data_IF_630466914092
#
_entry.id   IF_630466914092
#
_cell.length_a   1.000
_cell.length_b   1.000
_cell.length_c   1.000
_cell.angle_alpha   90.00
_cell.angle_beta   90.00
_cell.angle_gamma   90.00
#
_symmetry.space_group_name_H-M   'P 1'
#
loop_
_entity.id
_entity.type
_entity.pdbx_description
1 polymer ?
#
# COMPACT_ATOMS: atom_id res chain seq x y z
N UNK A 1 24.49 -61.10 -29.75
CA UNK A 1 23.70 -60.71 -28.07
C UNK A 1 24.54 -59.73 -27.17
N UNK A 2 25.43 -60.05 -26.70
CA UNK A 2 26.06 -59.03 -26.03
C UNK A 2 26.68 -57.60 -26.52
N UNK A 3 26.41 -57.20 -27.40
CA UNK A 3 26.96 -56.04 -28.04
C UNK A 3 25.75 -55.49 -27.91
N UNK A 4 24.24 -55.79 -28.34
CA UNK A 4 23.12 -55.04 -27.90
C UNK A 4 22.49 -55.32 -26.43
N UNK A 5 22.99 -55.92 -25.70
CA UNK A 5 22.19 -55.77 -24.52
C UNK A 5 23.20 -54.50 -23.37
N UNK A 6 24.61 -54.72 -24.01
CA UNK A 6 25.57 -53.33 -23.90
C UNK A 6 24.84 -51.90 -24.20
N UNK A 7 24.30 -51.96 -25.70
CA UNK A 7 24.13 -50.25 -26.35
C UNK A 7 22.74 -50.15 -24.99
N UNK A 8 21.59 -51.66 -25.18
CA UNK A 8 20.71 -51.47 -24.10
C UNK A 8 20.61 -50.52 -23.15
N UNK A 9 21.71 -51.25 -22.49
CA UNK A 9 21.86 -51.03 -21.09
C UNK A 9 22.35 -49.31 -21.10
N UNK A 10 23.35 -48.98 -21.85
CA UNK A 10 23.82 -47.59 -21.99
C UNK A 10 22.44 -46.50 -22.53
N UNK A 11 21.53 -47.09 -23.36
CA UNK A 11 20.22 -46.04 -23.45
C UNK A 11 19.14 -46.05 -22.12
N UNK A 12 19.29 -47.21 -21.40
CA UNK A 12 18.56 -46.90 -20.38
C UNK A 12 18.79 -46.05 -19.10
N UNK A 13 20.57 -46.09 -19.16
CA UNK A 13 21.18 -44.81 -18.14
C UNK A 13 21.02 -43.41 -18.72
N UNK A 14 20.77 -43.14 -20.13
CA UNK A 14 20.94 -42.14 -20.74
C UNK A 14 19.56 -41.79 -20.54
N UNK A 15 18.41 -42.45 -20.44
CA UNK A 15 17.17 -41.95 -20.62
C UNK A 15 16.99 -41.92 -19.42
N UNK A 16 16.83 -42.68 -18.30
CA UNK A 16 17.14 -42.47 -16.65
C UNK A 16 18.03 -41.04 -16.33
N UNK A 17 19.07 -40.56 -16.94
CA UNK A 17 19.31 -39.54 -16.82
C UNK A 17 19.09 -38.26 -16.99
N UNK A 18 18.16 -38.89 -18.30
CA UNK A 18 17.82 -37.55 -19.02
C UNK A 18 16.25 -37.04 -18.56
N UNK A 19 15.85 -38.14 -18.45
CA UNK A 19 14.25 -38.25 -17.49
C UNK A 19 14.43 -37.33 -15.49
N UNK A 20 15.46 -37.59 -14.82
CA UNK A 20 16.03 -37.34 -14.23
C UNK A 20 16.49 -35.66 -13.83
N UNK A 21 16.93 -35.08 -15.20
CA UNK A 21 16.78 -33.96 -15.32
C UNK A 21 15.91 -32.97 -15.43
N UNK A 22 15.19 -33.65 -16.61
CA UNK A 22 13.55 -33.12 -16.94
C UNK A 22 12.69 -32.96 -15.66
N UNK A 23 12.93 -34.05 -14.63
CA UNK A 23 11.45 -33.75 -13.42
C UNK A 23 12.55 -33.01 -13.11
N UNK A 24 13.64 -32.66 -12.37
CA UNK A 24 14.50 -31.76 -11.40
C UNK A 24 14.17 -30.49 -12.30
N UNK A 25 14.08 -30.07 -13.58
CA UNK A 25 13.70 -28.85 -14.26
C UNK A 25 12.47 -28.36 -14.30
N UNK A 26 11.09 -29.38 -14.26
CA UNK A 26 9.72 -29.26 -13.90
C UNK A 26 9.61 -28.79 -12.37
N UNK A 27 10.52 -29.66 -11.55
CA UNK A 27 10.50 -29.36 -10.13
C UNK A 27 11.06 -28.13 -9.56
N UNK A 28 11.98 -27.35 -10.42
CA UNK A 28 11.99 -26.23 -10.38
C UNK A 28 10.99 -24.95 -10.94
N UNK A 29 10.36 -25.31 -12.03
CA UNK A 29 9.65 -24.41 -12.78
C UNK A 29 8.20 -24.73 -11.48
N UNK A 30 8.14 -25.88 -11.15
CA UNK A 30 6.51 -25.89 -10.45
C UNK A 30 7.02 -24.84 -9.35
N UNK A 31 8.06 -25.18 -8.47
CA UNK A 31 8.48 -24.00 -6.94
C UNK A 31 8.29 -22.91 -7.30
N UNK A 32 9.33 -22.22 -8.81
CA UNK A 32 8.89 -20.74 -9.15
C UNK A 32 7.40 -20.61 -9.53
N UNK A 33 6.59 -21.14 -10.14
CA UNK A 33 5.57 -20.89 -10.13
C UNK A 33 4.74 -20.54 -8.63
N UNK A 34 4.77 -21.43 -7.60
CA UNK A 34 4.41 -20.82 -6.36
C UNK A 34 4.60 -19.60 -5.86
N UNK A 35 5.85 -19.32 -6.06
CA UNK A 35 6.43 -18.22 -5.82
C UNK A 35 5.98 -17.00 -6.04
N UNK A 36 5.81 -17.17 -7.52
CA UNK A 36 5.31 -16.23 -8.16
C UNK A 36 3.88 -15.64 -8.09
N UNK A 37 3.20 -16.43 -7.79
CA UNK A 37 1.75 -16.58 -7.33
C UNK A 37 1.46 -15.72 -5.91
N UNK A 38 2.45 -16.37 -5.07
CA UNK A 38 2.98 -15.32 -3.64
C UNK A 38 3.05 -14.22 -3.83
N UNK A 39 3.73 -13.84 -4.48
CA UNK A 39 4.25 -12.43 -4.70
C UNK A 39 3.19 -11.32 -5.43
N UNK A 40 2.77 -12.10 -6.38
CA UNK A 40 1.59 -11.28 -6.98
C UNK A 40 0.28 -10.85 -6.09
N UNK A 41 0.40 -12.10 -4.74
CA UNK A 41 -1.28 -11.82 -3.81
C UNK A 41 -0.47 -11.00 -3.07
N UNK A 42 0.86 -11.07 -2.58
CA UNK A 42 1.57 -9.54 -1.61
C UNK A 42 1.27 -8.60 -2.25
N UNK A 43 1.52 -8.45 -3.81
CA UNK A 43 1.70 -6.88 -4.22
C UNK A 43 -0.21 -6.61 -4.64
N UNK A 44 -0.68 -7.12 -4.98
CA UNK A 44 -2.29 -7.04 -4.21
C UNK A 44 -2.63 -6.60 -3.33
N UNK A 45 -2.63 -7.28 -2.16
CA UNK A 45 -3.00 -7.24 -0.57
C UNK A 45 -2.31 -5.65 -0.39
N UNK A 46 -1.04 -5.42 -0.57
CA UNK A 46 -0.22 -4.26 -0.53
C UNK A 46 -0.65 -3.02 -1.09
N UNK A 47 -1.64 -2.83 -2.00
CA UNK A 47 -2.34 -1.92 -2.71
C UNK A 47 -3.50 -1.50 -1.93
N UNK A 48 -4.30 -2.69 -1.73
CA UNK A 48 -5.41 -2.74 -1.38
C UNK A 48 -5.43 -1.89 0.11
N UNK A 49 -4.31 -2.53 1.07
CA UNK A 49 -4.13 -2.37 1.96
C UNK A 49 -3.72 -0.26 2.25
N UNK A 50 -3.01 -0.24 1.52
CA UNK A 50 -2.33 1.19 1.31
C UNK A 50 -3.56 2.32 1.37
N UNK A 51 -4.60 1.69 0.01
CA UNK A 51 -5.74 2.95 0.19
C UNK A 51 -6.76 2.77 1.30
N UNK A 52 -6.60 1.37 1.59
CA UNK A 52 -7.28 0.97 3.00
C UNK A 52 -6.90 2.30 4.35
N UNK A 53 -5.87 2.28 4.97
CA UNK A 53 -4.99 3.26 5.45
C UNK A 53 -5.28 4.41 4.79
N UNK A 54 -5.29 4.89 3.79
CA UNK A 54 -5.59 6.17 3.15
C UNK A 54 -6.75 6.69 3.67
N UNK A 55 -8.03 6.05 3.42
CA UNK A 55 -9.38 6.04 3.68
C UNK A 55 -9.90 6.42 5.53
N UNK A 56 -8.75 5.73 6.02
CA UNK A 56 -9.20 5.42 7.40
C UNK A 56 -7.90 7.06 7.98
N UNK A 57 -6.71 7.47 7.35
CA UNK A 57 -6.76 8.61 7.67
C UNK A 57 -7.71 10.00 7.88
N UNK A 58 -8.29 9.69 6.23
CA UNK A 58 -9.04 10.85 6.21
C UNK A 58 -10.12 10.83 7.25
N UNK A 59 -10.89 9.52 7.55
CA UNK A 59 -12.15 9.54 8.77
C UNK A 59 -11.19 10.51 9.52
N UNK A 60 -10.09 9.94 9.96
CA UNK A 60 -9.90 10.42 10.92
C UNK A 60 -9.46 11.98 11.41
N UNK A 61 -8.92 12.36 10.14
CA UNK A 61 -9.04 14.03 9.67
C UNK A 61 -10.52 14.85 9.83
N UNK A 62 -11.58 13.81 9.16
CA UNK A 62 -12.93 14.74 9.38
C UNK A 62 -13.57 14.58 10.89
N UNK A 63 -13.02 13.29 11.13
CA UNK A 63 -13.12 13.09 12.68
C UNK A 63 -12.87 14.38 13.40
N UNK A 64 -11.58 14.36 13.74
CA UNK A 64 -11.48 15.25 14.46
C UNK A 64 -11.97 16.91 14.41
N UNK A 65 -12.15 17.47 13.13
CA UNK A 65 -12.60 18.61 12.74
C UNK A 65 -14.00 18.56 12.71
N UNK A 66 -14.95 17.53 12.76
CA UNK A 66 -16.26 17.15 13.62
C UNK A 66 -16.04 17.23 15.34
N UNK A 67 -14.85 17.01 15.39
CA UNK A 67 -15.21 16.94 17.34
C UNK A 67 -14.84 18.18 17.42
N UNK A 68 -14.01 19.40 16.79
CA UNK A 68 -13.65 20.61 17.39
C UNK A 68 -14.54 21.87 17.10
N UNK A 69 -15.92 20.92 16.23
CA UNK A 69 -16.94 22.36 16.44
C UNK A 69 -18.27 22.34 17.62
N UNK A 70 -17.90 23.37 18.43
CA UNK A 70 -18.91 23.94 19.57
C UNK A 70 -20.52 23.52 18.94
N UNK A 71 -21.27 23.53 17.94
CA UNK A 71 -22.28 23.31 17.66
C UNK A 71 -22.58 22.12 17.06
N UNK A 72 -23.69 21.76 16.73
CA UNK A 72 -24.44 20.26 16.31
C UNK A 72 -23.58 19.80 14.83
N UNK A 73 -22.93 18.70 14.97
CA UNK A 73 -22.18 18.50 13.51
C UNK A 73 -23.10 18.41 12.15
N UNK A 74 -22.43 19.04 11.48
CA UNK A 74 -23.35 19.06 9.70
C UNK A 74 -23.28 17.84 9.12
N UNK A 75 -24.52 17.10 8.98
CA UNK A 75 -24.52 15.88 8.51
C UNK A 75 -23.97 15.43 7.19
N UNK A 76 -23.44 16.71 6.49
CA UNK A 76 -22.43 16.21 5.45
C UNK A 76 -20.92 15.68 5.76
N UNK A 77 -20.50 16.33 7.47
CA UNK A 77 -19.95 15.49 8.17
C UNK A 77 -19.95 13.89 8.10
N UNK A 78 -20.88 13.36 9.15
CA UNK A 78 -21.36 11.97 9.30
C UNK A 78 -21.06 11.28 7.88
N UNK A 79 -22.18 12.13 7.09
CA UNK A 79 -21.77 11.48 5.26
C UNK A 79 -20.77 10.79 5.13
N UNK A 80 -19.80 11.77 5.02
CA UNK A 80 -18.07 11.59 4.55
C UNK A 80 -17.51 10.55 5.51
N UNK A 81 -17.80 10.74 7.25
CA UNK A 81 -16.94 10.00 8.03
C UNK A 81 -17.80 8.29 7.45
N UNK A 82 -18.91 8.27 7.71
CA UNK A 82 -19.52 6.72 7.21
C UNK A 82 -18.76 6.15 5.64
N UNK A 83 -19.41 7.18 4.73
CA UNK A 83 -18.17 6.67 3.74
C UNK A 83 -17.06 6.43 4.11
N UNK A 84 -16.22 6.90 4.27
CA UNK A 84 -15.00 6.71 4.99
C UNK A 84 -14.35 5.25 5.63
N UNK A 85 -15.49 4.97 6.34
CA UNK A 85 -15.49 4.15 7.36
C UNK A 85 -15.95 2.86 6.21
N UNK A 86 -16.62 2.48 5.72
CA UNK A 86 -16.80 1.90 4.56
C UNK A 86 -16.25 1.19 3.59
N UNK A 87 -15.34 2.49 3.26
CA UNK A 87 -13.90 2.11 1.97
C UNK A 87 -13.23 1.78 2.85
N UNK A 88 -12.61 2.30 3.95
CA UNK A 88 -11.08 1.93 4.78
C UNK A 88 -11.75 0.40 4.76
N UNK A 89 -12.87 -0.46 5.59
CA UNK A 89 -12.96 -1.14 5.90
C UNK A 89 -12.89 -2.43 4.77
N UNK A 90 -13.69 -1.96 3.76
CA UNK A 90 -13.87 -2.67 2.47
C UNK A 90 -12.80 -3.18 1.85
N UNK A 91 -11.55 -2.19 1.60
CA UNK A 91 -10.25 -2.17 1.21
C UNK A 91 -9.16 -3.04 2.30
N UNK A 92 -9.42 -3.05 3.57
CA UNK A 92 -8.60 -3.80 4.28
C UNK A 92 -8.97 -5.16 4.77
N UNK A 93 -10.40 -4.99 4.35
CA UNK A 93 -10.77 -6.53 4.32
C UNK A 93 -10.30 -7.77 3.04
N UNK A 94 -10.76 -6.92 1.72
CA UNK A 94 -9.81 -7.36 0.21
C UNK A 94 -8.30 -7.62 0.91
N UNK A 95 -7.58 -6.65 1.43
CA UNK A 95 -5.76 -6.96 1.41
C UNK A 95 -5.88 -8.64 2.41
N UNK A 96 -6.85 -8.62 3.18
CA UNK A 96 -6.50 -9.30 4.27
C UNK A 96 -7.19 -11.20 3.40
N UNK A 97 -8.11 -11.15 2.63
CA UNK A 97 -8.59 -11.61 2.15
C UNK A 97 -8.18 -12.66 1.03
N UNK A 98 -7.06 -11.45 0.50
CA UNK A 98 -6.12 -11.61 -0.63
C UNK A 98 -4.80 -12.59 -0.12
N UNK A 99 -4.85 -12.79 1.08
CA UNK A 99 -3.65 -13.43 1.67
C UNK A 99 -4.03 -14.52 2.31
N UNK A 100 -5.22 -15.09 2.51
CA UNK A 100 -5.79 -16.25 3.35
C UNK A 100 -5.76 -17.48 3.04
N UNK A 101 -5.89 -17.72 1.54
CA UNK A 101 -5.91 -18.97 0.96
C UNK A 101 -4.74 -18.60 0.13
N UNK A 102 -3.32 -17.91 -0.37
CA UNK A 102 -1.94 -18.01 -0.25
C UNK A 102 -0.77 -19.19 0.94
N UNK A 103 0.20 -19.83 0.01
CA UNK A 103 1.21 -20.18 1.11
C UNK A 103 1.51 -18.97 1.95
N UNK A 104 2.06 -19.85 3.04
CA UNK A 104 2.59 -18.69 4.13
C UNK A 104 3.55 -17.94 3.73
N UNK A 105 3.62 -16.88 4.54
CA UNK A 105 5.00 -16.12 3.65
C UNK A 105 5.47 -15.69 5.38
N UNK A 106 6.52 -15.29 5.90
CA UNK A 106 7.45 -15.64 6.60
C UNK A 106 7.03 -14.64 8.03
N UNK A 107 5.80 -13.59 7.94
CA UNK A 107 5.68 -13.21 8.97
C UNK A 107 3.93 -12.95 9.11
N UNK A 108 3.32 -13.86 8.38
CA UNK A 108 1.95 -14.14 8.55
C UNK A 108 1.44 -13.97 9.73
N UNK A 109 1.72 -14.67 10.52
CA UNK A 109 0.72 -14.46 11.92
C UNK A 109 1.14 -13.26 12.52
N UNK A 110 2.46 -12.72 12.54
CA UNK A 110 2.65 -11.75 13.23
C UNK A 110 1.83 -10.11 12.03
N UNK A 111 1.49 -10.31 11.11
CA UNK A 111 0.83 -9.59 10.47
C UNK A 111 -0.59 -9.63 10.73
N UNK A 112 -1.04 -10.78 10.91
CA UNK A 112 -2.53 -11.08 11.00
C UNK A 112 -2.74 -10.39 12.70
N UNK A 113 -2.28 -10.54 13.50
CA UNK A 113 -1.77 -10.67 14.45
C UNK A 113 -2.07 -8.65 15.18
N UNK A 114 -1.18 -8.33 14.25
CA UNK A 114 -1.25 -7.07 14.40
C UNK A 114 -2.15 -5.73 13.69
N UNK A 115 -2.64 -6.82 12.47
CA UNK A 115 -3.84 -5.79 11.88
C UNK A 115 -5.80 -6.33 12.96
N UNK A 116 -5.65 -7.59 13.43
CA UNK A 116 -6.62 -7.84 14.31
C UNK A 116 -6.58 -7.10 15.75
N UNK A 117 -5.62 -6.77 16.54
CA UNK A 117 -5.12 -5.94 16.98
C UNK A 117 -5.94 -4.26 16.56
N UNK A 118 -5.05 -3.77 15.84
CA UNK A 118 -5.73 -2.60 15.24
C UNK A 118 -7.16 -2.28 14.70
N UNK A 119 -7.23 -3.55 14.23
CA UNK A 119 -9.11 -3.39 13.50
C UNK A 119 -10.04 -3.53 15.29
N UNK A 120 -9.68 -4.29 16.10
CA UNK A 120 -10.41 -3.87 17.51
C UNK A 120 -10.69 -2.64 17.90
N UNK A 121 -8.93 -1.94 18.44
CA UNK A 121 -8.69 -0.81 18.61
C UNK A 121 -9.31 0.39 18.07
N UNK A 122 -9.50 0.11 16.74
CA UNK A 122 -10.20 1.11 15.19
C UNK A 122 -11.92 0.99 16.09
N UNK A 123 -12.49 -0.15 15.87
CA UNK A 123 -13.74 -0.15 16.15
C UNK A 123 -14.33 -0.18 17.87
N UNK A 124 -13.60 -0.04 18.48
CA UNK A 124 -13.62 0.66 19.90
C UNK A 124 -13.64 1.98 19.62
N UNK A 125 -12.90 2.36 19.02
CA UNK A 125 -12.37 4.20 18.96
C UNK A 125 -13.73 4.69 17.96
N UNK A 126 -14.14 4.40 17.09
CA UNK A 126 -15.37 4.76 16.54
C UNK A 126 -16.13 4.33 17.10
N UNK A 127 -16.88 3.64 18.32
CA UNK A 127 -18.16 3.46 18.84
C UNK A 127 -17.50 4.55 19.91
N UNK A 128 -16.71 4.72 20.50
CA UNK A 128 -16.40 6.20 21.50
C UNK A 128 -16.58 7.77 20.56
N UNK A 129 -16.61 7.42 19.33
CA UNK A 129 -16.72 8.95 18.42
C UNK A 129 -18.13 9.27 18.08
N UNK A 130 -18.44 8.09 17.48
CA UNK A 130 -19.81 7.95 17.46
C UNK A 130 -20.58 8.84 19.36
N UNK A 131 -20.55 8.08 19.82
CA UNK A 131 -20.91 8.49 21.07
C UNK A 131 -20.53 10.02 21.19
N UNK A 132 -19.49 10.70 20.92
CA UNK A 132 -19.07 11.88 21.14
C UNK A 132 -19.77 12.90 19.94
N UNK A 133 -20.19 12.76 19.03
CA UNK A 133 -20.50 13.23 17.55
C UNK A 133 -21.68 13.26 17.76
N UNK A 134 -22.56 12.44 18.45
CA UNK A 134 -24.15 12.69 18.99
C UNK A 134 -24.23 13.33 19.78
N UNK A 135 -23.71 14.04 20.97
CA UNK A 135 -23.59 15.50 21.47
C UNK A 135 -23.06 16.62 20.93
N UNK A 136 -23.71 17.95 21.54
CA UNK A 136 -23.69 19.16 21.33
C UNK A 136 -22.16 19.33 21.64
N UNK A 137 -21.54 20.52 21.56
CA UNK A 137 -20.36 20.81 21.81
C UNK A 137 -19.79 21.09 23.53
N UNK A 138 -20.75 21.56 24.06
CA UNK A 138 -20.47 21.58 25.09
C UNK A 138 -20.90 20.63 26.27
N UNK A 139 -21.89 19.59 25.47
CA UNK A 139 -21.66 18.57 26.26
C UNK A 139 -20.98 17.52 26.14
N UNK A 140 -19.96 17.50 25.28
CA UNK A 140 -18.85 16.46 24.76
C UNK A 140 -17.78 16.59 25.96
N UNK A 141 -17.21 15.58 26.43
CA UNK A 141 -15.45 15.71 27.21
C UNK A 141 -14.76 16.39 26.11
N UNK A 142 -14.39 17.29 26.26
CA UNK A 142 -13.22 18.25 26.02
C UNK A 142 -11.67 17.05 25.57
N UNK A 143 -11.23 16.53 26.82
CA UNK A 143 -10.43 15.59 26.56
C UNK A 143 -10.37 14.75 25.89
N UNK A 144 -11.34 13.95 25.54
CA UNK A 144 -11.60 12.91 24.72
C UNK A 144 -11.63 13.36 23.85
N UNK A 145 -12.39 14.27 23.11
CA UNK A 145 -12.69 14.73 21.86
C UNK A 145 -11.29 15.20 21.28
N UNK A 146 -10.38 15.78 22.08
CA UNK A 146 -9.00 16.10 21.57
C UNK A 146 -8.12 14.78 21.60
N UNK A 147 -8.08 13.63 22.82
CA UNK A 147 -7.39 12.22 22.51
C UNK A 147 -7.73 11.49 21.49
N UNK A 148 -8.64 11.09 21.17
CA UNK A 148 -9.47 10.00 20.25
C UNK A 148 -8.58 10.38 18.60
N UNK A 149 -8.77 11.43 17.89
CA UNK A 149 -7.76 11.16 16.56
C UNK A 149 -6.63 10.61 16.63
N UNK A 150 -6.00 11.43 17.79
CA UNK A 150 -4.44 10.80 18.14
C UNK A 150 -4.34 9.50 18.92
N UNK A 151 -5.11 8.94 19.38
CA UNK A 151 -5.48 7.42 19.51
C UNK A 151 -5.29 6.90 18.01
N UNK A 152 -6.72 6.62 17.15
CA UNK A 152 -6.69 6.59 16.05
C UNK A 152 -4.87 6.94 15.11
N UNK A 153 -4.26 7.69 15.09
CA UNK A 153 -3.53 8.09 14.47
C UNK A 153 -2.23 7.07 14.94
N UNK A 154 -2.09 6.73 16.38
CA UNK A 154 -1.21 5.82 16.37
C UNK A 154 -1.82 4.13 15.98
N UNK A 155 -3.08 3.66 15.63
CA UNK A 155 -3.61 2.62 14.84
C UNK A 155 -3.56 2.93 13.62
N UNK A 156 -3.04 3.98 12.71
CA UNK A 156 -2.97 4.07 11.76
C UNK A 156 -1.34 3.74 11.31
N UNK A 157 -0.67 4.53 12.33
CA UNK A 157 0.84 4.18 12.43
C UNK A 157 1.17 2.76 12.27
N UNK A 158 0.60 1.80 13.58
CA UNK A 158 0.77 0.65 13.43
C UNK A 158 -0.01 -0.60 12.38
N UNK A 159 -1.30 -0.11 11.14
CA UNK A 159 -0.85 -0.56 10.46
C UNK A 159 -0.53 -0.09 9.45
N UNK A 160 0.52 1.26 9.35
CA UNK A 160 1.28 1.37 8.11
C UNK A 160 2.86 0.55 8.57
N UNK A 161 3.42 0.33 10.09
CA UNK A 161 3.94 -0.22 10.13
C UNK A 161 4.17 -2.29 9.81
N UNK A 162 3.42 -2.49 10.03
CA UNK A 162 2.37 -3.50 9.82
C UNK A 162 2.90 -3.85 7.78
N UNK A 163 2.61 -3.07 7.02
CA UNK A 163 2.85 -3.02 5.71
C UNK A 163 4.12 -3.26 5.34
N UNK A 164 5.46 -2.67 6.32
CA UNK A 164 6.22 -3.36 6.46
C UNK A 164 6.77 -5.26 6.74
N UNK A 165 5.57 -5.86 7.08
CA UNK A 165 5.65 -7.41 7.02
C UNK A 165 5.21 -7.60 5.67
N UNK A 166 4.62 -6.68 5.01
CA UNK A 166 4.35 -7.68 3.49
C UNK A 166 5.49 -7.79 2.51
N UNK A 167 6.81 -7.31 2.87
CA UNK A 167 7.54 -7.29 2.13
C UNK A 167 8.02 -8.67 1.23
N UNK A 168 8.33 -8.81 0.36
CA UNK A 168 9.10 -9.31 -0.44
C UNK A 168 10.35 -10.31 0.12
N UNK A 169 10.41 -11.76 -0.07
CA UNK A 169 11.56 -12.32 0.48
C UNK A 169 12.75 -11.75 -0.51
N UNK A 170 13.97 -11.27 0.67
CA UNK A 170 15.21 -10.84 -0.49
C UNK A 170 15.59 -11.70 -0.70
N UNK A 171 15.89 -11.07 -2.00
CA UNK A 171 16.81 -11.58 -3.62
C UNK A 171 15.80 -11.96 -4.59
N UNK A 172 14.45 -11.92 -4.50
CA UNK A 172 13.52 -12.16 -5.84
C UNK A 172 13.07 -10.80 -6.42
N UNK A 173 12.92 -9.82 -5.29
CA UNK A 173 12.61 -8.34 -5.83
C UNK A 173 13.27 -7.88 -6.65
N UNK A 174 13.11 -7.24 -7.84
CA UNK A 174 14.12 -6.24 -8.68
C UNK A 174 14.29 -5.26 -8.31
N UNK A 175 15.25 -4.47 -8.56
CA UNK A 175 15.66 -2.98 -8.25
C UNK A 175 14.32 -2.27 -8.87
N UNK A 176 13.88 -2.56 -9.83
CA UNK A 176 12.82 -1.72 -10.09
C UNK A 176 11.72 -1.70 -9.00
N UNK A 177 11.29 -3.17 -8.92
CA UNK A 177 10.11 -3.07 -8.02
C UNK A 177 10.27 -2.62 -6.40
N UNK A 178 11.73 -2.54 -6.09
CA UNK A 178 12.06 -2.47 -5.03
C UNK A 178 11.53 -0.82 -5.05
N UNK A 179 12.01 -0.10 -5.91
CA UNK A 179 11.69 1.28 -5.95
C UNK A 179 10.32 1.60 -6.24
N UNK A 180 9.70 1.26 -7.23
CA UNK A 180 8.18 1.35 -6.96
C UNK A 180 7.28 1.03 -5.65
N UNK A 181 7.75 0.60 -4.78
CA UNK A 181 7.35 -0.11 -3.40
C UNK A 181 7.58 1.03 -2.58
N UNK A 182 9.08 2.00 -2.33
CA UNK A 182 9.68 2.91 -2.00
C UNK A 182 9.18 4.29 -2.35
N UNK A 183 8.37 4.66 -3.80
CA UNK A 183 7.43 5.28 -3.99
C UNK A 183 5.90 5.71 -3.49
N UNK A 184 5.88 4.31 -3.38
CA UNK A 184 4.15 3.97 -3.32
C UNK A 184 4.22 4.93 -1.34
N UNK A 185 5.09 3.82 -0.98
CA UNK A 185 4.98 4.09 0.69
C UNK A 185 5.51 5.73 1.22
N UNK A 186 6.57 6.46 -0.23
CA UNK A 186 6.85 8.13 0.26
C UNK A 186 5.57 8.51 -0.16
N UNK A 187 4.92 8.38 -1.32
CA UNK A 187 3.58 9.16 -1.46
C UNK A 187 2.49 9.19 -0.11
N UNK A 188 2.43 7.56 0.45
CA UNK A 188 1.46 7.73 1.45
C UNK A 188 1.98 8.43 3.02
N UNK A 189 3.37 8.21 2.75
CA UNK A 189 4.11 9.68 3.83
C UNK A 189 3.76 11.29 3.76
N UNK A 190 4.30 11.24 2.29
CA UNK A 190 3.35 12.80 2.02
C UNK A 190 2.13 12.76 2.14
N UNK A 191 1.17 12.17 2.04
CA UNK A 191 -0.15 12.21 1.72
C UNK A 191 -0.30 12.94 3.27
N UNK A 192 -0.22 11.75 4.33
CA UNK A 192 -0.29 11.38 5.73
C UNK A 192 -0.04 12.31 6.40
N UNK A 193 1.17 12.60 6.44
CA UNK A 193 1.62 14.30 7.12
C UNK A 193 1.23 15.44 6.31
N UNK A 194 1.04 15.59 5.01
CA UNK A 194 0.07 16.56 4.21
C UNK A 194 -1.35 17.04 5.35
N UNK A 195 -1.94 15.87 5.55
CA UNK A 195 -3.62 15.57 5.62
C UNK A 195 -3.48 15.97 7.07
N UNK A 196 -2.65 15.59 7.80
CA UNK A 196 -2.65 16.18 9.38
C UNK A 196 -2.01 17.26 9.37
N UNK A 197 -0.98 18.19 8.79
CA UNK A 197 -1.05 19.40 8.66
C UNK A 197 -2.10 20.09 8.45
N UNK A 198 -2.80 19.71 7.42
CA UNK A 198 -4.08 20.43 6.70
C UNK A 198 -4.89 20.28 7.84
N UNK A 199 -5.23 19.43 8.73
CA UNK A 199 -6.39 19.22 9.93
C UNK A 199 -6.78 20.66 10.77
N UNK A 200 -5.37 20.60 11.25
CA UNK A 200 -5.28 21.54 12.42
C UNK A 200 -5.25 22.70 11.39
N UNK A 201 -4.92 23.20 10.37
CA UNK A 201 -5.84 24.54 9.79
C UNK A 201 -7.08 24.72 9.43
N UNK A 202 -7.88 23.68 8.96
CA UNK A 202 -8.70 23.58 8.62
C UNK A 202 -9.68 23.50 10.19
N UNK A 203 -9.54 23.30 11.02
CA UNK A 203 -9.89 23.65 12.40
C UNK A 203 -10.37 24.88 12.72
N UNK A 204 -8.97 25.54 12.33
CA UNK A 204 -8.82 27.12 12.39
C UNK A 204 -9.79 28.41 11.44
N UNK A 205 -10.18 27.81 9.97
CA UNK A 205 -10.79 27.93 9.42
C UNK A 205 -12.12 27.91 9.64
N UNK A 206 -12.69 26.65 9.94
CA UNK A 206 -13.86 26.39 10.26
C UNK A 206 -14.35 26.82 11.69
N UNK A 207 -13.61 27.43 12.48
CA UNK A 207 -13.77 28.09 13.70
C UNK A 207 -13.48 29.34 14.00
N UNK A 208 -12.86 29.83 13.16
CA UNK A 208 -12.40 31.46 12.76
C UNK A 208 -12.00 32.05 13.76
N UNK A 209 -10.98 30.99 14.76
CA UNK A 209 -10.41 31.41 16.26
C UNK A 209 -8.85 30.62 15.55
N UNK A 210 -7.52 30.81 16.35
CA UNK A 210 -6.73 30.40 16.43
C UNK A 210 -6.60 28.59 17.04
N UNK A 211 -5.57 27.97 16.55
CA UNK A 211 -5.77 26.81 17.22
C UNK A 211 -4.67 26.92 18.26
N UNK A 212 -4.79 25.88 19.36
CA UNK A 212 -3.75 25.78 20.30
C UNK A 212 -2.17 25.72 19.85
N UNK A 213 -1.42 26.67 21.06
CA UNK A 213 -0.19 26.05 19.64
C UNK A 213 0.93 24.72 20.32
N UNK A 214 0.18 24.29 20.93
CA UNK A 214 0.51 22.59 20.11
C UNK A 214 0.13 21.71 19.16
N UNK A 215 -0.89 22.02 18.42
CA UNK A 215 -1.33 22.14 17.43
C UNK A 215 -0.84 22.63 15.90
N UNK A 216 -0.82 23.99 16.56
CA UNK A 216 0.66 24.47 15.03
C UNK A 216 2.24 23.88 15.48
N UNK A 217 2.42 24.01 16.00
CA UNK A 217 4.12 22.86 16.23
C UNK A 217 3.63 21.82 16.17
N UNK A 218 2.64 21.05 15.92
CA UNK A 218 2.57 19.80 15.31
C UNK A 218 2.28 19.78 13.76
N UNK A 219 1.55 20.56 13.56
CA UNK A 219 1.38 21.08 12.12
C UNK A 219 2.37 21.56 11.09
N UNK A 220 3.06 22.06 11.85
CA UNK A 220 4.81 22.34 11.02
C UNK A 220 5.67 21.56 10.97
N UNK A 221 5.74 20.19 12.15
CA UNK A 221 6.62 19.35 12.17
C UNK A 221 5.89 18.22 11.22
N UNK A 222 4.58 17.99 10.97
CA UNK A 222 4.09 17.22 9.94
C UNK A 222 4.39 17.64 8.51
N UNK A 223 4.19 19.35 8.44
CA UNK A 223 4.77 19.78 7.23
C UNK A 223 5.91 19.82 7.27
N UNK A 224 6.94 19.80 7.61
CA UNK A 224 8.31 18.94 7.04
C UNK A 224 8.45 17.81 6.86
N UNK A 225 7.83 17.00 7.37
CA UNK A 225 7.99 15.58 7.33
C UNK A 225 7.20 15.42 5.80
N UNK A 226 6.60 15.96 5.16
CA UNK A 226 5.72 15.83 4.31
C UNK A 226 6.57 16.49 3.07
N UNK A 227 7.50 17.44 3.28
CA UNK A 227 8.39 17.92 2.59
C UNK A 227 9.13 16.83 2.44
N UNK A 228 10.01 16.89 3.43
CA UNK A 228 11.02 15.94 2.89
C UNK A 228 10.50 14.37 2.57
N UNK A 229 9.65 13.95 2.88
CA UNK A 229 8.97 12.82 2.05
C UNK A 229 8.28 12.79 0.39
N UNK A 230 8.04 13.84 -0.04
CA UNK A 230 8.47 14.68 -1.37
C UNK A 230 9.65 14.77 -1.68
N UNK A 231 10.68 15.03 -1.37
CA UNK A 231 12.08 15.46 -1.56
C UNK A 231 12.48 13.91 -2.17
N UNK A 232 12.71 13.21 -0.87
CA UNK A 232 13.09 11.68 -1.05
C UNK A 232 12.17 10.87 -2.06
N UNK A 233 10.76 10.97 -2.51
CA UNK A 233 10.18 10.48 -3.83
C UNK A 233 10.59 11.02 -4.56
N UNK A 234 11.07 11.75 -4.74
CA UNK A 234 11.55 12.27 -5.94
C UNK A 234 12.84 12.04 -6.84
N UNK A 235 13.56 11.99 -5.35
CA UNK A 235 15.23 11.31 -5.45
C UNK A 235 14.86 9.82 -6.21
N UNK A 236 13.97 9.11 -5.37
CA UNK A 236 13.73 8.07 -5.37
C UNK A 236 12.90 8.11 -7.62
N UNK A 237 12.36 8.74 -7.66
CA UNK A 237 11.57 8.27 -8.98
C UNK A 237 12.83 8.98 -10.17
N UNK A 238 14.03 9.90 -9.80
CA UNK A 238 15.10 10.29 -10.70
C UNK A 238 16.25 9.00 -10.49
N UNK A 239 16.04 7.93 -9.59
CA UNK A 239 17.36 6.74 -10.19
C UNK A 239 16.49 5.74 -11.15
N UNK A 240 15.63 5.88 -10.84
CA UNK A 240 15.15 4.78 -12.27
C UNK A 240 14.13 5.35 -13.08
N UNK A 241 14.60 4.43 -14.62
CA UNK A 241 13.51 4.51 -15.77
C UNK A 241 11.94 4.14 -15.37
N UNK A 242 11.25 5.10 -15.15
CA UNK A 242 9.65 5.01 -14.29
C UNK A 242 8.97 4.83 -15.50
N UNK A 243 8.08 4.18 -15.55
CA UNK A 243 6.79 3.76 -16.47
C UNK A 243 5.86 5.56 -16.56
N UNK A 244 5.80 5.70 -18.01
CA UNK A 244 5.47 6.99 -18.28
C UNK A 244 3.96 7.44 -17.48
N UNK A 245 2.55 6.63 -17.29
CA UNK A 245 1.86 7.02 -16.39
C UNK A 245 2.36 7.62 -14.42
N UNK A 246 3.09 6.93 -14.33
CA UNK A 246 3.68 7.01 -13.04
C UNK A 246 5.00 8.58 -13.09
N UNK A 247 5.48 8.67 -14.15
CA UNK A 247 6.00 10.10 -13.96
C UNK A 247 5.13 11.06 -14.35
N UNK A 248 4.55 11.02 -14.78
CA UNK A 248 3.32 12.26 -15.13
C UNK A 248 2.51 12.21 -13.95
N UNK A 249 1.61 11.12 -13.32
CA UNK A 249 0.95 11.19 -11.54
C UNK A 249 2.09 11.73 -11.06
N UNK A 250 3.22 11.55 -10.96
CA UNK A 250 4.31 12.39 -10.19
C UNK A 250 4.58 14.00 -10.56
N UNK A 251 4.84 13.94 -11.81
CA UNK A 251 4.61 15.22 -12.38
C UNK A 251 2.94 16.14 -12.00
N UNK A 252 2.18 15.47 -12.09
CA UNK A 252 0.95 16.38 -11.61
C UNK A 252 0.47 16.68 -10.40
N UNK A 253 1.39 16.92 -9.40
CA UNK A 253 1.80 16.71 -7.63
C UNK A 253 2.21 17.97 -8.06
N UNK A 254 3.41 18.01 -8.40
CA UNK A 254 4.54 18.93 -8.14
C UNK A 254 3.68 20.53 -8.16
N UNK A 255 3.04 21.04 -9.00
CA UNK A 255 1.91 22.08 -8.91
C UNK A 255 0.89 22.46 -7.82
N UNK A 256 -0.16 21.50 -7.67
CA UNK A 256 -1.03 21.95 -6.39
C UNK A 256 -0.30 21.37 -4.98
N UNK A 257 0.75 20.54 -4.83
CA UNK A 257 1.47 20.35 -4.02
C UNK A 257 2.62 21.27 -3.39
N UNK A 258 3.41 21.52 -4.16
CA UNK A 258 4.53 22.25 -3.78
C UNK A 258 4.50 24.17 -4.28
N UNK A 259 3.77 24.08 -5.12
CA UNK A 259 3.05 25.86 -5.33
C UNK A 259 2.01 25.98 -4.91
N UNK A 260 1.17 25.42 -4.33
CA UNK A 260 -0.09 25.58 -3.72
C UNK A 260 -0.32 25.27 -2.33
N UNK A 261 -0.30 24.24 -2.56
CA UNK A 261 -0.54 23.59 -0.60
C UNK A 261 0.73 24.30 0.28
N UNK A 262 1.47 24.50 0.03
CA UNK A 262 2.78 24.12 0.89
C UNK A 262 2.81 25.82 1.62
N UNK A 263 2.98 26.76 0.14
CA UNK A 263 2.63 27.53 0.79
C UNK A 263 1.57 28.48 1.28
N UNK A 264 0.40 27.61 1.14
CA UNK A 264 -0.87 27.94 1.85
C UNK A 264 -0.93 27.77 3.25
N UNK A 265 -0.19 26.83 3.95
CA UNK A 265 0.02 25.87 4.84
C UNK A 265 0.80 27.09 5.67
N UNK A 266 2.25 27.83 5.03
CA UNK A 266 2.83 28.71 5.65
C UNK A 266 1.92 30.10 5.84
N UNK A 267 1.30 30.60 4.90
CA UNK A 267 0.55 31.79 5.30
C UNK A 267 -0.79 31.46 6.27
N UNK A 268 -1.18 30.01 6.75
CA UNK A 268 -2.14 29.66 8.06
C UNK A 268 -1.07 29.97 9.08
N UNK A 269 -0.05 29.48 9.13
CA UNK A 269 1.14 29.61 10.39
C UNK A 269 1.58 31.01 10.24
N UNK A 270 2.03 31.40 9.53
CA UNK A 270 2.02 32.53 9.39
C UNK A 270 0.97 34.00 10.21
N UNK A 271 -0.43 33.57 9.90
CA UNK A 271 -1.73 33.99 10.40
C UNK A 271 -1.79 33.92 11.77
N UNK A 272 -1.66 32.24 12.51
CA UNK A 272 -1.76 31.92 13.58
C UNK A 272 -0.97 32.10 14.67
N UNK A 273 0.71 32.70 14.39
CA UNK A 273 1.16 33.42 15.22
C UNK A 273 0.94 34.91 15.23
N UNK A 274 0.41 35.48 14.20
CA UNK A 274 0.27 37.00 14.51
C UNK A 274 -1.01 36.92 15.52
N UNK A 275 -1.74 35.84 15.05
CA UNK A 275 -3.04 36.59 16.23
C UNK A 275 -2.97 35.70 17.54
N UNK A 276 -1.97 35.01 17.97
CA UNK A 276 -1.33 34.82 18.92
C UNK A 276 -0.33 36.10 20.12
N UNK A 277 0.39 36.67 19.14
CA UNK A 277 1.06 37.88 19.47
C UNK A 277 0.25 38.79 19.47
N UNK A 278 -1.27 39.03 19.63
CA UNK A 278 -2.18 40.00 19.73
C UNK A 278 -2.23 41.19 18.35
N UNK A 279 -1.66 40.37 17.53
CA UNK A 279 -1.64 41.24 16.50
C UNK A 279 -2.97 41.27 15.25
N UNK A 280 -3.51 42.19 14.75
CA UNK A 280 -4.86 41.84 14.13
C UNK A 280 -4.26 41.46 12.34
N UNK A 281 -4.79 40.14 12.80
CA UNK A 281 -4.88 39.51 11.95
C UNK A 281 -5.65 38.40 11.25
N UNK A 282 -6.20 38.29 9.48
CA UNK A 282 -7.67 37.73 9.30
C UNK A 282 -7.00 36.26 9.08
N UNK A 283 -7.32 35.22 8.97
CA UNK A 283 -7.26 33.92 8.77
C UNK A 283 -7.09 33.91 6.76
N UNK A 284 -6.34 33.73 6.25
CA UNK A 284 -5.94 34.36 5.16
C UNK A 284 -6.89 33.21 3.65
N UNK A 285 -7.80 32.33 4.30
CA UNK A 285 -8.94 31.32 3.55
C UNK A 285 -10.20 31.10 4.64
N UNK A 286 -11.26 31.00 3.79
CA UNK A 286 -12.10 30.89 4.32
C UNK A 286 -12.03 28.63 4.41
N UNK A 287 -13.30 28.19 4.74
CA UNK A 287 -13.02 26.90 5.07
C UNK A 287 -13.19 25.92 3.92
N UNK A 288 -13.92 26.49 3.28
CA UNK A 288 -13.97 25.68 2.03
C UNK A 288 -13.02 25.56 0.96
N UNK A 289 -12.63 27.09 0.58
CA UNK A 289 -11.19 27.48 0.28
C UNK A 289 -10.24 26.73 0.05
N UNK A 290 -9.46 26.93 1.43
CA UNK A 290 -8.33 25.98 1.83
C UNK A 290 -9.35 24.43 1.98
N UNK A 291 -9.94 23.66 2.01
CA UNK A 291 -10.00 22.13 2.41
C UNK A 291 -10.36 22.10 0.33
N UNK A 292 -10.89 22.79 0.02
CA UNK A 292 -10.94 22.40 -1.45
C UNK A 292 -9.41 22.73 -1.94
N UNK A 293 -8.50 23.63 -2.24
CA UNK A 293 -6.71 23.26 -2.67
C UNK A 293 -6.21 22.42 -1.61
N UNK A 294 -6.60 22.14 -0.58
CA UNK A 294 -5.70 21.13 0.21
C UNK A 294 -6.09 19.73 -0.55
N UNK A 295 -7.27 19.31 -0.47
CA UNK A 295 -7.84 18.34 -1.17
C UNK A 295 -7.00 17.83 -2.48
N UNK A 296 -7.51 19.32 -3.58
CA UNK A 296 -6.47 18.71 -4.85
C UNK A 296 -5.00 18.90 -4.73
N UNK A 297 -4.53 19.23 -3.66
CA UNK A 297 -3.32 18.95 -3.61
C UNK A 297 -3.19 16.96 -2.84
N UNK A 298 -3.65 16.80 -2.25
CA UNK A 298 -3.40 15.72 -1.28
C UNK A 298 -4.20 14.69 -1.83
N UNK A 299 -4.67 14.59 -2.53
CA UNK A 299 -5.43 13.75 -3.89
C UNK A 299 -4.71 13.45 -5.65
N UNK A 300 -4.12 14.34 -5.92
CA UNK A 300 -2.83 14.09 -6.42
C UNK A 300 -2.06 13.14 -5.94
N UNK A 301 -1.51 13.45 -4.87
CA UNK A 301 -0.10 12.99 -4.15
C UNK A 301 -0.71 11.26 -3.78
N UNK A 302 -1.84 11.08 -3.54
CA UNK A 302 -2.51 10.09 -3.25
C UNK A 302 -2.86 8.91 -4.36
N UNK A 303 -2.70 9.62 -5.94
CA UNK A 303 -3.30 8.83 -7.03
C UNK A 303 -1.74 8.56 -7.53
N UNK A 304 -0.78 8.95 -6.99
CA UNK A 304 0.68 8.17 -7.05
C UNK A 304 0.74 6.50 -6.51
N UNK A 305 0.31 6.39 -5.44
CA UNK A 305 0.34 5.65 -4.76
C UNK A 305 -0.51 3.80 -5.68
N UNK A 306 -1.68 3.96 -5.86
CA UNK A 306 -2.37 3.22 -6.99
C UNK A 306 -1.60 3.14 -8.05
N UNK A 307 -1.20 3.80 -9.26
CA UNK A 307 -0.40 3.79 -10.13
C UNK A 307 1.03 2.66 -9.81
N UNK A 308 1.76 3.40 -8.91
CA UNK A 308 3.01 2.52 -8.75
C UNK A 308 2.40 0.98 -8.00
N UNK A 309 1.30 1.02 -7.77
CA UNK A 309 0.66 -0.38 -6.78
C UNK A 309 0.17 -1.02 -8.42
N UNK A 310 -0.38 -0.70 -9.51
CA UNK A 310 -0.59 -1.41 -10.94
C UNK A 310 0.89 -1.76 -11.59
N UNK A 311 1.99 -1.01 -11.60
CA UNK A 311 2.85 -1.45 -12.39
C UNK A 311 3.39 -2.36 -11.32
N UNK A 312 3.48 -2.46 -9.89
CA UNK A 312 4.07 -3.98 -9.41
C UNK A 312 3.39 -5.28 -9.81
N UNK A 313 1.58 -5.13 -9.75
CA UNK A 313 1.09 -6.22 -10.01
C UNK A 313 0.75 -6.28 -11.28
N UNK A 314 0.68 -5.43 -12.54
CA UNK A 314 1.51 -6.19 -13.64
C UNK A 314 2.91 -6.68 -13.87
N UNK A 315 3.89 -6.52 -13.11
CA UNK A 315 4.97 -6.90 -13.27
C UNK A 315 5.15 -8.22 -12.72
N UNK A 316 4.35 -8.50 -11.85
CA UNK A 316 3.93 -9.54 -11.33
C UNK A 316 3.00 -10.93 -11.49
N UNK A 317 2.07 -10.18 -12.47
CA UNK A 317 1.30 -10.97 -13.34
C UNK A 317 2.08 -11.49 -14.85
N UNK A 318 3.04 -10.99 -15.28
CA UNK A 318 3.32 -10.49 -16.35
C UNK A 318 4.91 -12.33 -15.57
N UNK A 319 5.41 -11.95 -14.61
CA UNK A 319 6.00 -13.05 -14.08
C UNK A 319 5.64 -14.09 -13.95
N UNK A 320 4.46 -13.73 -13.40
CA UNK A 320 3.77 -15.65 -13.15
C UNK A 320 3.25 -16.03 -14.69
N UNK A 321 2.87 -15.35 -15.59
CA UNK A 321 2.68 -15.88 -16.93
C UNK A 321 3.74 -16.83 -17.33
N UNK A 322 4.84 -15.67 -17.42
CA UNK A 322 5.92 -16.72 -17.97
C UNK A 322 6.57 -18.12 -17.46
N UNK A 323 6.35 -17.88 -16.62
CA UNK A 323 6.66 -18.90 -15.06
C UNK A 323 5.97 -20.03 -15.46
N UNK A 324 4.52 -19.64 -15.79
CA UNK A 324 3.54 -21.04 -16.02
C UNK A 324 4.06 -21.74 -17.54
N UNK A 325 4.09 -20.64 -18.32
CA UNK A 325 4.87 -20.99 -19.59
C UNK A 325 5.87 -22.12 -19.98
N UNK A 326 6.93 -21.54 -19.04
CA UNK A 326 8.12 -22.49 -18.56
C UNK A 326 7.72 -23.85 -17.92
N UNK A 327 6.84 -23.70 -17.41
CA UNK A 327 6.06 -25.24 -16.42
C UNK A 327 5.78 -26.28 -17.60
N UNK A 328 4.43 -25.54 -18.02
CA UNK A 328 4.09 -26.34 -19.41
C UNK A 328 5.13 -26.95 -20.32
N UNK A 329 6.30 -25.63 -20.78
CA UNK A 329 6.99 -26.11 -21.48
C UNK A 329 8.07 -27.55 -20.73
N UNK A 330 8.35 -27.22 -19.61
CA UNK A 330 9.29 -28.41 -19.04
C UNK A 330 8.72 -29.34 -18.93
N UNK A 331 7.03 -29.63 -18.86
CA UNK A 331 6.09 -30.90 -18.65
C UNK A 331 6.21 -31.56 -19.89
N UNK A 332 6.02 -30.24 -21.15
CA UNK A 332 5.99 -31.10 -22.24
C UNK A 332 7.48 -32.04 -23.15
N UNK A 333 8.66 -31.11 -22.27
CA UNK A 333 9.82 -31.69 -22.60
C UNK A 333 9.95 -33.35 -21.95
N UNK A 334 9.48 -33.43 -20.92
CA UNK A 334 9.63 -34.61 -19.91
C UNK A 334 8.39 -35.61 -20.85
N UNK A 335 7.50 -35.42 -20.89
CA UNK A 335 6.75 -36.35 -21.65
C UNK A 335 7.56 -36.72 -23.23
N UNK A 336 8.25 -35.82 -23.87
CA UNK A 336 8.70 -36.21 -24.86
C UNK A 336 9.86 -36.74 -25.01
N UNK A 337 10.51 -37.21 -23.79
CA UNK A 337 11.41 -38.00 -23.42
C UNK A 337 11.30 -39.08 -23.04
N UNK A 338 10.51 -38.75 -22.24
CA UNK A 338 9.90 -40.85 -21.96
C UNK A 338 9.34 -41.37 -22.95
N UNK A 339 8.33 -40.54 -23.81
CA UNK A 339 7.84 -40.75 -25.08
C UNK A 339 9.44 -41.72 -25.81
N UNK A 340 10.16 -40.83 -25.98
CA UNK A 340 11.50 -41.23 -26.95
C UNK A 340 12.52 -42.31 -26.33
N UNK A 341 12.14 -42.09 -24.98
CA UNK A 341 13.07 -43.62 -24.33
C UNK A 341 12.30 -45.00 -24.38
N UNK A 342 11.28 -44.28 -23.96
CA UNK A 342 10.18 -45.75 -24.21
C UNK A 342 10.06 -45.99 -25.92
N UNK A 343 9.91 -45.11 -26.56
CA UNK A 343 10.31 -46.13 -27.83
C UNK A 343 11.36 -46.50 -29.03
N UNK A 344 12.30 -45.96 -28.36
CA UNK A 344 13.71 -46.54 -28.46
C UNK A 344 13.98 -47.83 -27.88
N UNK A 345 13.63 -48.18 -26.64
CA UNK A 345 13.96 -49.17 -25.92
C UNK A 345 12.67 -50.32 -26.62
N UNK A 346 11.46 -49.92 -26.73
CA UNK A 346 10.49 -50.89 -28.07
C UNK A 346 11.29 -51.19 -29.13
N UNK A 347 11.51 -50.12 -29.94
CA UNK A 347 12.14 -50.86 -31.35
C UNK A 347 13.35 -51.40 -31.41
N UNK A 348 14.30 -51.53 -29.93
CA UNK A 348 15.51 -52.40 -29.71
C UNK A 348 15.14 -53.97 -29.72
N UNK A 349 14.13 -53.78 -28.83
CA UNK A 349 13.38 -54.96 -28.28
C UNK A 349 13.18 -55.97 -29.25
N UNK A 350 12.22 -55.13 -29.58
CA UNK A 350 11.66 -56.04 -31.19
C UNK A 350 12.93 -56.51 -32.09
N UNK A 351 14.09 -55.74 -32.95
CA UNK A 351 15.34 -56.28 -33.42
C UNK A 351 15.74 -57.52 -32.99
N UNK A 352 15.65 -57.43 -31.36
CA UNK A 352 16.33 -58.55 -30.49
C UNK A 352 15.86 -59.78 -30.36
N UNK A 353 14.22 -59.59 -30.04
CA UNK A 353 13.49 -60.92 -30.67
C UNK A 353 12.82 -61.62 -31.94
N UNK A 354 13.11 -60.76 -33.01
CA UNK A 354 12.95 -61.40 -34.14
C UNK A 354 13.93 -61.22 -35.20
#
# INVERSE_FOLDING_TARGET
MRIARAVMFVLLILGVFSLYLAAERLWRAHHKVAQDVQLAALANARSDWYEGIVALSFERSVTQVALSLDTAIPPAFLELIEQQRAQSDGLLLRAMHSLEDKPSFENRTLFADQVRSARAGIAALRREADDLLARTGDARNPVRSSALPYELKSLIEDLFAASALLVLPRGESSTREMMLSRIQSLAWEVREYGGRARTFYAIATLTERPVPIAYVGEARIDTARAEAAWHQLRVAADAVELPAGLTAAIENVERPFTATYLPALERMDAAMNAMRSGARADIPYGFEEFFALSNAALDAVAGIAPVAGDHIQSYWAEQLRESRRARAFSAAIMVAIAALTLASLVALQRKLVG
#
